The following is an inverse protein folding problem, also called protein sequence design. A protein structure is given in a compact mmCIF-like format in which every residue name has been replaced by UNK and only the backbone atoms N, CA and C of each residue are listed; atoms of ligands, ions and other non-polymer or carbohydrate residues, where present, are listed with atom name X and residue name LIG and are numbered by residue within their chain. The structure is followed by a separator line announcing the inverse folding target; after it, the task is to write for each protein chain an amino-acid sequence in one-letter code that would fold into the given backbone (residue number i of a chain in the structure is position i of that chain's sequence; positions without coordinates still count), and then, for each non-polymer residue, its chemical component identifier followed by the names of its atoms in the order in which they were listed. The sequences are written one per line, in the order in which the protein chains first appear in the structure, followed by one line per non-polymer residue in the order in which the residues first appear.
data_IF_566098425195
#
_entry.id   IF_566098425195
#
_cell.length_a   1.000
_cell.length_b   1.000
_cell.length_c   1.000
_cell.angle_alpha   90.00
_cell.angle_beta   90.00
_cell.angle_gamma   90.00
#
_symmetry.space_group_name_H-M   'P 1'
#
loop_
_entity.id
_entity.type
_entity.pdbx_description
1 polymer ?
#
# COMPACT_ATOMS: atom_id res chain seq x y z
N UNK A 1 58.63 29.45 8.91
CA UNK A 1 59.10 29.83 10.25
C UNK A 1 58.23 30.80 11.09
N UNK A 2 57.35 30.38 12.18
CA UNK A 2 56.76 31.53 13.10
C UNK A 2 55.33 32.36 13.04
N UNK A 3 54.43 32.20 13.78
CA UNK A 3 53.91 31.71 14.95
C UNK A 3 52.24 31.93 15.15
N UNK A 4 51.93 31.36 15.75
CA UNK A 4 50.63 31.51 16.59
C UNK A 4 50.06 33.13 16.70
N UNK A 5 49.14 32.70 16.93
CA UNK A 5 47.89 33.60 17.64
C UNK A 5 46.10 33.27 17.52
N UNK A 6 45.81 32.16 18.81
CA UNK A 6 44.73 31.90 19.18
C UNK A 6 44.07 33.08 20.09
N UNK A 7 43.39 33.19 19.97
CA UNK A 7 41.88 34.01 21.17
C UNK A 7 40.57 33.41 21.10
N UNK A 8 40.06 32.22 21.99
CA UNK A 8 38.67 32.44 22.03
C UNK A 8 37.91 33.61 22.57
N UNK A 9 36.81 33.58 22.02
CA UNK A 9 36.12 34.14 23.05
C UNK A 9 34.15 33.61 23.55
N UNK A 10 34.09 33.15 24.70
CA UNK A 10 32.99 32.08 24.89
C UNK A 10 31.70 33.34 25.67
N UNK A 11 30.10 33.25 25.29
CA UNK A 11 29.53 32.95 26.30
C UNK A 11 28.78 33.95 26.87
N UNK A 12 27.43 34.48 26.81
CA UNK A 12 26.62 34.41 27.63
C UNK A 12 25.32 35.18 28.00
N UNK A 13 24.08 34.57 28.11
CA UNK A 13 22.99 35.17 28.93
C UNK A 13 22.10 36.46 28.55
N UNK A 14 21.11 35.42 28.34
CA UNK A 14 19.98 36.55 28.20
C UNK A 14 19.67 36.67 29.93
N UNK A 15 17.94 38.04 29.77
CA UNK A 15 17.50 38.24 30.89
C UNK A 15 16.70 39.75 30.62
N UNK A 16 15.09 39.88 30.27
CA UNK A 16 13.76 40.23 30.82
C UNK A 16 13.86 41.79 31.74
N UNK A 17 12.53 42.28 31.35
CA UNK A 17 12.15 43.59 31.51
C UNK A 17 11.77 44.34 31.23
N UNK A 18 11.14 45.63 30.41
CA UNK A 18 9.33 45.46 31.25
C UNK A 18 8.57 46.67 30.46
N UNK A 19 7.14 46.28 30.31
CA UNK A 19 6.36 47.48 30.10
C UNK A 19 5.13 47.52 29.98
N UNK A 20 4.51 48.08 31.00
CA UNK A 20 2.67 47.58 31.82
C UNK A 20 1.90 48.75 30.75
N UNK A 21 0.70 48.48 30.05
CA UNK A 21 -0.52 49.11 30.99
C UNK A 21 -1.36 49.59 29.42
N UNK A 22 -2.81 48.83 29.80
CA UNK A 22 -4.23 49.53 30.27
C UNK A 22 -5.08 48.50 30.43
N UNK A 23 -5.47 48.63 32.22
CA UNK A 23 -7.04 47.82 32.28
C UNK A 23 -7.70 47.92 31.52
N UNK A 24 -9.07 47.77 31.33
CA UNK A 24 -10.48 47.82 30.53
C UNK A 24 -11.26 46.74 31.33
N UNK A 25 -12.09 46.58 32.56
CA UNK A 25 -12.73 45.39 33.37
C UNK A 25 -13.72 45.29 32.12
N UNK A 26 -13.70 43.81 31.84
CA UNK A 26 -14.74 43.10 31.20
C UNK A 26 -15.04 41.86 31.96
N UNK A 27 -16.06 41.56 32.61
CA UNK A 27 -16.74 40.35 32.96
C UNK A 27 -16.16 39.24 32.48
N UNK A 28 -16.57 38.29 33.98
CA UNK A 28 -15.93 36.66 33.53
C UNK A 28 -16.17 36.09 32.04
N UNK A 29 -15.73 35.57 31.22
CA UNK A 29 -16.46 35.19 30.04
C UNK A 29 -16.34 33.78 30.53
N UNK A 30 -17.69 32.66 30.77
CA UNK A 30 -17.64 31.31 30.90
C UNK A 30 -16.54 30.67 29.92
N UNK A 31 -15.31 29.99 30.94
CA UNK A 31 -14.52 29.06 29.66
C UNK A 31 -15.09 28.30 28.81
N UNK A 32 -15.54 28.63 27.29
CA UNK A 32 -15.95 27.71 26.32
C UNK A 32 -14.53 26.70 26.00
N UNK A 33 -15.05 25.24 26.06
CA UNK A 33 -14.16 24.07 25.97
C UNK A 33 -13.99 24.57 24.66
N UNK A 34 -12.12 24.02 24.38
CA UNK A 34 -11.78 24.23 23.64
C UNK A 34 -12.71 23.64 22.21
N UNK A 35 -13.01 24.29 20.93
CA UNK A 35 -13.58 23.63 20.28
C UNK A 35 -12.56 22.02 19.40
N UNK A 36 -13.02 20.72 20.50
CA UNK A 36 -12.52 19.74 19.56
C UNK A 36 -12.37 20.22 18.01
N UNK A 37 -10.97 20.16 17.71
CA UNK A 37 -10.46 20.16 16.41
C UNK A 37 -11.37 19.33 15.27
N UNK A 38 -12.50 19.57 14.84
CA UNK A 38 -13.31 18.31 13.50
C UNK A 38 -12.08 17.62 12.79
N UNK A 39 -11.12 17.13 13.65
CA UNK A 39 -10.62 16.16 12.42
C UNK A 39 -11.76 15.46 11.41
N UNK A 40 -11.39 16.57 9.97
CA UNK A 40 -11.99 15.76 9.07
C UNK A 40 -12.27 14.32 8.82
N UNK A 41 -13.27 13.89 9.05
CA UNK A 41 -13.75 12.42 8.81
C UNK A 41 -13.13 12.03 7.21
N UNK A 42 -12.32 11.36 7.54
CA UNK A 42 -11.59 11.28 5.87
C UNK A 42 -13.01 9.55 5.13
N UNK A 43 -13.55 10.78 4.24
CA UNK A 43 -14.39 9.68 3.62
C UNK A 43 -13.33 8.50 2.88
N UNK A 44 -14.24 7.68 3.34
CA UNK A 44 -13.48 5.85 2.60
C UNK A 44 -14.28 6.17 0.98
N UNK A 45 -12.59 5.46 0.19
CA UNK A 45 -13.21 5.72 -0.67
C UNK A 45 -13.64 4.66 -1.47
N UNK A 46 -13.90 4.36 -2.58
CA UNK A 46 -14.45 3.16 -3.57
C UNK A 46 -13.56 2.63 -4.46
N UNK A 47 -13.10 1.45 -4.18
CA UNK A 47 -11.78 1.15 -4.60
C UNK A 47 -12.33 0.17 -6.07
N UNK A 48 -13.25 0.05 -5.93
CA UNK A 48 -14.51 -0.39 -6.90
C UNK A 48 -14.24 0.29 -8.26
N UNK A 49 -14.52 1.28 -7.96
CA UNK A 49 -14.56 2.86 -9.08
C UNK A 49 -13.23 2.61 -9.97
N UNK A 50 -12.14 2.10 -10.09
CA UNK A 50 -10.95 1.98 -10.22
C UNK A 50 -10.92 0.49 -11.13
N UNK A 51 -11.99 -0.39 -11.40
CA UNK A 51 -12.14 -1.28 -12.51
C UNK A 51 -12.89 -1.02 -13.52
N UNK A 52 -12.00 -0.92 -14.72
CA UNK A 52 -12.05 -0.57 -16.13
C UNK A 52 -11.48 -0.34 -16.49
N UNK A 53 -11.29 -0.09 -17.99
CA UNK A 53 -9.94 0.30 -18.86
C UNK A 53 -10.16 1.92 -19.36
N UNK A 54 -8.79 1.94 -18.93
CA UNK A 54 -8.39 4.01 -18.47
C UNK A 54 -7.01 4.00 -19.86
N UNK A 55 -7.46 4.95 -20.42
CA UNK A 55 -6.32 5.92 -20.80
C UNK A 55 -5.18 6.35 -20.20
N UNK A 56 -3.98 5.74 -20.21
CA UNK A 56 -2.95 6.53 -19.52
C UNK A 56 -2.92 7.65 -20.00
N UNK A 57 -2.63 8.95 -18.99
CA UNK A 57 -1.93 10.20 -19.41
C UNK A 57 -1.20 10.99 -18.40
N UNK A 58 -0.59 11.51 -18.18
CA UNK A 58 0.90 12.21 -17.43
C UNK A 58 1.87 11.20 -16.74
N UNK A 59 1.98 10.68 -17.65
CA UNK A 59 2.97 9.41 -17.14
C UNK A 59 4.15 9.44 -17.96
N UNK A 60 5.37 10.05 -17.16
CA UNK A 60 6.66 10.26 -17.80
C UNK A 60 7.55 9.39 -18.66
N UNK A 61 6.79 8.03 -18.26
CA UNK A 61 7.83 6.72 -19.22
C UNK A 61 7.54 6.65 -20.43
N UNK A 62 7.96 7.13 -21.77
CA UNK A 62 7.70 6.89 -22.66
C UNK A 62 6.89 5.47 -22.93
N UNK A 63 7.68 4.15 -22.17
CA UNK A 63 7.13 2.64 -22.45
C UNK A 63 6.32 2.63 -21.35
N UNK A 64 5.84 3.14 -20.80
CA UNK A 64 4.58 2.35 -19.83
C UNK A 64 3.64 1.64 -20.07
N UNK A 65 3.44 1.92 -21.74
CA UNK A 65 1.86 1.68 -22.00
C UNK A 65 0.91 2.42 -22.15
N UNK A 66 -0.31 2.19 -22.78
CA UNK A 66 -1.11 3.35 -23.43
C UNK A 66 -2.69 3.04 -22.63
N UNK A 67 -2.84 1.92 -22.09
CA UNK A 67 -3.48 1.42 -21.69
C UNK A 67 -3.75 0.56 -20.38
N UNK A 68 -4.28 1.43 -19.11
CA UNK A 68 -4.25 0.32 -18.13
C UNK A 68 -5.62 -0.37 -18.20
N UNK A 69 -5.94 -1.61 -17.92
CA UNK A 69 -6.80 -2.40 -17.76
C UNK A 69 -7.40 -3.02 -16.42
N UNK A 70 -7.86 -2.69 -15.72
CA UNK A 70 -8.27 -3.40 -14.24
C UNK A 70 -9.22 -3.82 -14.52
N UNK A 71 -9.11 -5.49 -13.98
CA UNK A 71 -10.23 -6.03 -13.59
C UNK A 71 -10.77 -6.71 -12.44
N UNK A 72 -11.21 -7.47 -11.76
CA UNK A 72 -10.90 -8.04 -10.47
C UNK A 72 -10.17 -9.29 -10.37
N UNK A 73 -8.84 -8.14 -9.34
CA UNK A 73 -7.38 -8.44 -9.09
C UNK A 73 -6.68 -8.94 -10.06
N UNK A 74 -6.61 -8.43 -11.57
CA UNK A 74 -6.06 -8.70 -12.49
C UNK A 74 -5.77 -7.60 -13.05
N UNK A 75 -4.63 -7.17 -13.66
CA UNK A 75 -4.28 -5.77 -14.53
C UNK A 75 -3.71 -6.13 -15.53
N UNK A 76 -3.94 -5.49 -16.87
CA UNK A 76 -2.81 -5.65 -18.16
C UNK A 76 -2.54 -4.47 -18.02
N UNK A 77 -1.49 -3.73 -18.67
CA UNK A 77 -0.80 -2.90 -19.24
C UNK A 77 -0.48 -2.77 -20.76
N UNK A 78 -1.42 -2.40 -21.59
CA UNK A 78 -1.72 -2.59 -23.41
C UNK A 78 -0.56 -1.53 -24.25
N UNK A 79 -0.14 -1.92 -25.25
CA UNK A 79 0.30 -0.92 -26.01
C UNK A 79 2.38 -0.24 -25.63
N UNK A 80 3.10 -1.31 -24.16
CA UNK A 80 3.79 -0.88 -23.68
C UNK A 80 4.77 -1.43 -24.69
N UNK A 81 6.14 -0.89 -24.69
CA UNK A 81 7.41 -1.16 -26.03
C UNK A 81 7.26 -2.78 -26.02
N UNK A 82 7.15 -3.29 -24.69
CA UNK A 82 7.90 -4.83 -24.49
C UNK A 82 6.16 -5.47 -24.79
N UNK A 83 5.14 -5.31 -25.53
CA UNK A 83 3.89 -5.82 -25.80
C UNK A 83 3.37 -5.35 -24.59
N UNK A 84 2.22 -6.33 -24.46
CA UNK A 84 1.23 -6.32 -22.86
C UNK A 84 1.78 -7.01 -22.47
N UNK A 85 1.76 -6.26 -20.76
CA UNK A 85 1.98 -6.83 -19.84
C UNK A 85 0.89 -7.51 -18.86
N UNK A 86 0.76 -8.59 -18.09
CA UNK A 86 0.22 -8.78 -17.38
C UNK A 86 0.39 -8.90 -15.90
N UNK A 87 -0.32 -8.48 -14.78
CA UNK A 87 -0.31 -8.92 -13.57
C UNK A 87 -1.50 -9.12 -12.56
N UNK A 88 -1.14 -8.24 -11.49
CA UNK A 88 -2.15 -8.26 -10.51
C UNK A 88 -2.28 -6.80 -9.71
N UNK A 89 -3.17 -6.53 -9.21
CA UNK A 89 -3.35 -5.35 -8.56
C UNK A 89 -4.38 -5.76 -6.93
N UNK A 90 -4.45 -4.70 -6.05
CA UNK A 90 -5.06 -4.03 -5.24
C UNK A 90 -5.22 -2.75 -4.58
N UNK A 91 -6.30 -2.71 -3.88
CA UNK A 91 -6.72 -1.03 -3.85
C UNK A 91 -7.43 -1.33 -2.34
N UNK A 92 -7.73 0.02 -1.66
CA UNK A 92 -8.29 -0.31 -0.20
C UNK A 92 -9.01 0.89 -0.32
N UNK A 93 -10.27 1.05 1.10
CA UNK A 93 -10.59 2.05 1.16
C UNK A 93 -10.02 3.80 1.54
N UNK A 94 -9.04 3.37 1.99
CA UNK A 94 -7.81 4.45 2.57
C UNK A 94 -7.11 5.09 1.85
N UNK A 95 -7.50 4.61 0.17
CA UNK A 95 -6.61 5.10 -0.92
C UNK A 95 -5.16 4.71 -0.89
N UNK A 96 -4.85 3.28 -0.56
CA UNK A 96 -4.07 2.75 -0.59
C UNK A 96 -3.78 1.54 -1.85
N UNK A 97 -2.98 1.55 -3.42
CA UNK A 97 -3.14 0.99 -4.54
C UNK A 97 -1.93 0.01 -4.59
N UNK A 98 -1.89 -0.98 -5.24
CA UNK A 98 -0.63 -1.62 -5.26
C UNK A 98 -0.96 -2.75 -6.27
N UNK A 99 -0.09 -2.63 -7.19
CA UNK A 99 0.20 -3.23 -8.65
C UNK A 99 1.56 -4.00 -8.82
N UNK A 100 1.43 -5.02 -9.16
CA UNK A 100 2.69 -5.82 -9.78
C UNK A 100 2.47 -6.41 -11.10
N UNK A 101 3.36 -6.65 -11.93
CA UNK A 101 3.53 -7.58 -13.21
C UNK A 101 4.39 -8.91 -13.40
N UNK A 102 4.14 -10.01 -13.34
CA UNK A 102 4.66 -11.05 -13.55
C UNK A 102 4.26 -12.02 -15.08
N UNK A 103 3.41 -11.53 -15.76
CA UNK A 103 3.69 -11.61 -17.07
C UNK A 103 3.89 -10.94 -18.15
N UNK A 104 4.46 -11.37 -19.38
CA UNK A 104 4.39 -10.75 -20.55
C UNK A 104 4.06 -11.40 -21.65
N UNK A 105 2.89 -10.64 -21.92
CA UNK A 105 2.22 -11.22 -23.56
C UNK A 105 2.48 -10.87 -24.80
N UNK A 106 3.55 -11.67 -25.16
CA UNK A 106 3.78 -11.91 -26.75
C UNK A 106 4.63 -12.03 -27.40
N UNK A 107 4.85 -13.04 -28.35
CA UNK A 107 5.92 -13.70 -29.19
C UNK A 107 7.00 -12.62 -29.12
N UNK A 108 6.68 -11.60 -29.11
CA UNK A 108 7.46 -10.50 -29.16
C UNK A 108 8.75 -9.98 -27.91
N UNK A 109 8.64 -10.84 -26.59
CA UNK A 109 9.70 -10.38 -26.10
C UNK A 109 10.82 -10.75 -26.32
N UNK A 110 10.53 -12.22 -26.95
CA UNK A 110 12.16 -12.93 -27.98
C UNK A 110 12.91 -11.51 -29.03
N UNK A 111 13.65 -11.21 -28.68
CA UNK A 111 14.78 -10.44 -29.43
C UNK A 111 14.34 -8.77 -29.75
N UNK A 112 13.31 -8.50 -28.99
CA UNK A 112 13.18 -7.05 -28.68
C UNK A 112 14.45 -7.03 -27.71
N UNK A 113 15.26 -6.06 -28.04
CA UNK A 113 16.22 -5.15 -26.90
C UNK A 113 15.37 -4.89 -25.55
N UNK A 114 15.64 -4.71 -24.17
CA UNK A 114 15.75 -4.16 -23.01
C UNK A 114 14.11 -4.84 -22.42
N UNK A 115 13.78 -6.07 -23.33
CA UNK A 115 12.63 -6.28 -22.75
C UNK A 115 12.72 -7.91 -22.07
N UNK A 116 14.12 -8.28 -22.14
CA UNK A 116 14.41 -9.17 -21.19
C UNK A 116 13.78 -9.94 -20.24
N UNK A 117 13.04 -8.51 -19.51
CA UNK A 117 13.08 -9.06 -18.16
C UNK A 117 11.62 -8.11 -17.83
N UNK A 118 10.38 -7.75 -18.98
CA UNK A 118 9.46 -7.42 -18.86
C UNK A 118 8.23 -8.15 -18.25
N UNK A 119 8.53 -9.54 -17.99
CA UNK A 119 8.05 -10.38 -17.48
C UNK A 119 7.80 -10.59 -15.99
N UNK A 120 9.36 -10.55 -15.55
CA UNK A 120 9.68 -10.28 -13.96
C UNK A 120 9.47 -9.01 -13.13
N UNK A 121 10.02 -7.77 -14.11
CA UNK A 121 9.78 -6.91 -13.19
C UNK A 121 8.98 -5.40 -13.30
N UNK A 122 7.71 -5.33 -12.65
CA UNK A 122 7.06 -4.27 -12.51
C UNK A 122 7.45 -2.53 -13.21
N UNK A 123 7.38 -2.34 -13.73
CA UNK A 123 7.99 -1.19 -14.89
C UNK A 123 7.84 0.07 -13.48
N UNK A 124 9.24 0.74 -13.25
CA UNK A 124 9.48 2.18 -12.46
C UNK A 124 8.12 3.15 -12.37
N UNK A 125 7.50 3.12 -13.11
CA UNK A 125 6.29 4.35 -12.78
C UNK A 125 5.27 3.45 -11.87
N UNK A 126 4.72 2.42 -12.74
CA UNK A 126 4.10 1.49 -11.88
C UNK A 126 4.59 1.12 -10.30
N UNK A 127 5.86 1.03 -10.10
CA UNK A 127 6.31 0.39 -8.90
C UNK A 127 6.29 1.70 -8.03
N UNK A 128 6.69 2.98 -8.41
CA UNK A 128 6.50 3.92 -7.61
C UNK A 128 4.81 3.91 -6.96
N UNK A 129 3.73 3.89 -8.01
CA UNK A 129 2.66 4.00 -7.49
C UNK A 129 2.36 2.89 -6.08
N UNK A 130 1.81 3.63 -5.07
CA UNK A 130 1.21 3.51 -3.73
C UNK A 130 -0.04 4.10 -3.03
N UNK A 131 -0.72 5.27 -3.81
CA UNK A 131 -1.79 4.91 -3.47
C UNK A 131 -2.77 5.81 -4.86
N UNK A 132 -3.94 5.87 -4.74
CA UNK A 132 -4.96 6.06 -5.44
C UNK A 132 -5.61 7.64 -4.86
N UNK A 133 -5.98 8.66 -5.74
CA UNK A 133 -7.30 8.96 -5.09
C UNK A 133 -8.70 9.50 -6.47
N UNK A 134 -9.62 9.98 -6.03
CA UNK A 134 -10.33 10.79 -7.02
C UNK A 134 -10.48 12.28 -7.32
N UNK A 135 -10.00 12.41 -8.68
CA UNK A 135 -10.41 14.42 -8.59
C UNK A 135 -11.43 14.79 -8.26
N UNK A 136 -11.75 15.87 -8.83
CA UNK A 136 -13.27 16.80 -8.32
C UNK A 136 -13.95 16.41 -9.33
N UNK A 137 -13.95 15.69 -10.37
CA UNK A 137 -14.71 15.46 -11.47
C UNK A 137 -15.18 13.73 -11.25
N UNK A 138 -14.33 13.19 -10.14
CA UNK A 138 -14.39 11.59 -10.03
C UNK A 138 -13.61 10.93 -11.09
N UNK A 139 -12.42 10.92 -11.54
CA UNK A 139 -11.69 10.65 -12.40
C UNK A 139 -10.39 10.28 -11.22
N UNK A 140 -9.83 8.61 -11.49
CA UNK A 140 -9.06 8.39 -10.94
C UNK A 140 -7.67 8.84 -11.00
N UNK A 141 -6.69 9.11 -9.76
CA UNK A 141 -5.46 9.49 -9.99
C UNK A 141 -4.63 8.56 -9.03
N UNK A 142 -3.44 8.11 -9.87
CA UNK A 142 -2.75 7.40 -9.27
C UNK A 142 -1.31 8.08 -8.40
N UNK A 143 -1.06 7.69 -7.76
CA UNK A 143 -0.20 8.58 -6.44
C UNK A 143 1.31 7.59 -5.60
N UNK A 144 2.04 8.51 -6.04
CA UNK A 144 3.37 8.27 -5.59
C UNK A 144 3.03 8.15 -3.52
N UNK A 145 4.28 7.74 -3.23
CA UNK A 145 4.47 8.00 -1.88
C UNK A 145 4.50 9.26 -0.93
N UNK A 146 4.67 10.11 -1.87
CA UNK A 146 4.50 11.64 -1.70
C UNK A 146 3.33 12.20 -1.96
N UNK A 147 2.87 11.43 -2.41
CA UNK A 147 1.33 12.07 -2.64
C UNK A 147 1.42 13.00 -4.33
N UNK A 148 2.53 13.06 -5.40
CA UNK A 148 2.31 13.49 -6.44
C UNK A 148 1.72 12.22 -7.22
N UNK A 149 1.21 13.21 -8.56
CA UNK A 149 0.42 12.38 -9.35
C UNK A 149 1.45 11.43 -10.29
N UNK A 150 1.22 10.30 -10.44
CA UNK A 150 2.33 9.32 -11.34
C UNK A 150 1.56 9.29 -12.46
N UNK A 151 -0.22 8.62 -12.77
CA UNK A 151 -0.93 8.98 -13.77
C UNK A 151 -2.39 9.20 -13.79
N UNK A 152 -2.62 9.82 -14.56
CA UNK A 152 -4.17 9.88 -14.20
C UNK A 152 -5.04 8.82 -15.41
N UNK A 153 -5.92 8.86 -14.67
CA UNK A 153 -7.03 7.65 -15.37
C UNK A 153 -7.98 8.21 -16.25
N UNK A 154 -8.06 7.92 -17.77
CA UNK A 154 -9.56 8.21 -18.09
C UNK A 154 -10.03 7.46 -19.29
N UNK A 155 -11.38 7.23 -18.65
CA UNK A 155 -11.95 6.01 -18.84
C UNK A 155 -12.51 6.04 -20.69
N UNK A 156 -12.63 4.76 -20.82
CA UNK A 156 -13.28 4.42 -22.39
C UNK A 156 -12.15 3.86 -23.02
N UNK A 157 -10.90 3.76 -22.34
CA UNK A 157 -9.76 2.89 -23.52
C UNK A 157 -10.62 1.35 -23.99
N UNK A 158 -10.16 1.31 -25.13
CA UNK A 158 -10.85 -0.11 -25.98
C UNK A 158 -9.15 -0.52 -26.42
N UNK A 159 -8.92 -1.53 -25.93
CA UNK A 159 -7.41 -2.21 -26.53
C UNK A 159 -7.64 -3.02 -28.00
N UNK A 160 -6.09 -2.52 -28.34
CA UNK A 160 -6.84 -3.51 -30.23
C UNK A 160 -6.40 -5.14 -29.40
N UNK A 161 -6.94 -5.68 -30.63
CA UNK A 161 -6.78 -6.76 -30.38
C UNK A 161 -5.06 -7.41 -30.88
N UNK A 162 -4.49 -8.10 -30.44
CA UNK A 162 -2.90 -8.44 -30.36
C UNK A 162 -3.33 -9.56 -30.57
N UNK A 163 -1.87 -10.73 -31.10
CA UNK A 163 -2.03 -11.70 -30.93
C UNK A 163 -1.71 -12.69 -29.58
N UNK A 164 -2.07 -13.43 -29.36
CA UNK A 164 -2.28 -13.61 -27.75
C UNK A 164 -2.57 -12.92 -27.08
N UNK A 165 -3.33 -11.84 -26.74
CA UNK A 165 -3.95 -10.85 -26.09
C UNK A 165 -5.46 -11.26 -25.57
N UNK A 166 -5.92 -12.03 -24.44
CA UNK A 166 -7.04 -12.81 -24.38
C UNK A 166 -8.33 -11.97 -24.87
N UNK A 167 -9.86 -11.96 -25.21
CA UNK A 167 -10.43 -11.94 -25.82
C UNK A 167 -10.97 -11.01 -24.56
N UNK A 168 -10.80 -11.79 -22.99
CA UNK A 168 -11.27 -11.03 -21.63
C UNK A 168 -10.87 -10.02 -21.58
N UNK A 169 -9.56 -9.17 -21.99
CA UNK A 169 -8.76 -8.11 -22.15
C UNK A 169 -9.41 -6.71 -22.91
N UNK A 170 -10.08 -7.38 -24.10
CA UNK A 170 -10.76 -6.25 -24.91
C UNK A 170 -12.11 -5.77 -24.47
N UNK A 171 -12.81 -6.88 -23.94
CA UNK A 171 -14.02 -6.25 -23.46
C UNK A 171 -13.82 -5.67 -21.97
N UNK A 172 -14.65 -4.48 -21.66
CA UNK A 172 -14.84 -3.68 -20.61
C UNK A 172 -14.93 -4.60 -19.37
N UNK A 173 -13.78 -4.67 -18.84
CA UNK A 173 -14.19 -4.64 -17.19
C UNK A 173 -15.43 -4.78 -16.69
N UNK A 174 -16.09 -5.70 -15.88
CA UNK A 174 -17.06 -4.99 -15.11
C UNK A 174 -17.01 -5.40 -13.71
N UNK A 175 -17.53 -4.84 -12.53
CA UNK A 175 -18.00 -5.08 -11.02
C UNK A 175 -18.43 -5.61 -10.80
N UNK A 176 -18.08 -7.11 -10.39
CA UNK A 176 -18.96 -8.28 -10.07
C UNK A 176 -18.90 -7.92 -8.44
N UNK A 177 -19.94 -8.78 -7.76
CA UNK A 177 -19.86 -9.23 -6.80
C UNK A 177 -18.23 -9.70 -6.06
N UNK A 178 -18.00 -10.35 -7.15
CA UNK A 178 -16.84 -11.28 -6.16
C UNK A 178 -15.23 -9.89 -6.40
N UNK A 179 -15.59 -9.01 -6.90
CA UNK A 179 -15.23 -7.64 -7.27
C UNK A 179 -15.44 -6.69 -5.75
N UNK A 180 -16.31 -6.75 -5.57
CA UNK A 180 -16.60 -5.66 -4.35
C UNK A 180 -16.43 -6.56 -3.12
N UNK A 181 -16.26 -8.04 -3.17
CA UNK A 181 -16.26 -8.57 -1.99
C UNK A 181 -14.71 -8.16 -2.01
N UNK A 182 -13.71 -8.60 -2.51
CA UNK A 182 -12.21 -8.65 -2.15
C UNK A 182 -11.63 -7.53 -2.00
N UNK A 183 -12.61 -6.29 -2.92
CA UNK A 183 -12.28 -4.84 -2.31
C UNK A 183 -13.01 -4.15 -1.41
N UNK A 184 -13.55 -5.25 -0.57
CA UNK A 184 -14.50 -4.58 0.74
C UNK A 184 -13.39 -4.20 2.01
N UNK A 185 -13.30 -3.32 2.86
CA UNK A 185 -12.65 -2.83 3.92
C UNK A 185 -12.17 -3.97 4.33
N UNK A 186 -11.34 -4.11 4.66
CA UNK A 186 -10.71 -4.81 6.02
C UNK A 186 -11.50 -5.05 7.28
N UNK A 187 -11.64 -5.47 8.30
CA UNK A 187 -12.26 -5.66 9.50
C UNK A 187 -11.15 -4.57 10.67
N UNK A 188 -12.06 -3.04 10.91
CA UNK A 188 -11.36 -2.65 11.59
C UNK A 188 -10.47 -3.02 12.73
N UNK A 189 -9.53 -2.83 13.28
CA UNK A 189 -8.90 -3.08 14.20
C UNK A 189 -9.74 -3.02 15.58
N UNK A 190 -9.56 -3.29 16.91
CA UNK A 190 -9.91 -3.53 18.02
C UNK A 190 -9.03 -1.81 18.78
N UNK A 191 -10.12 -0.91 19.02
CA UNK A 191 -9.86 0.62 19.64
C UNK A 191 -8.38 0.42 20.57
N UNK A 192 -8.68 -0.90 21.35
CA UNK A 192 -7.23 -0.85 22.33
C UNK A 192 -5.84 -1.24 21.64
N UNK A 193 -5.95 -1.49 20.14
CA UNK A 193 -4.58 -1.92 19.35
C UNK A 193 -3.88 -0.68 18.45
N UNK A 194 -2.59 -0.58 18.43
CA UNK A 194 -2.50 0.32 17.71
C UNK A 194 -2.12 0.13 16.78
N UNK A 195 -2.80 0.72 15.17
CA UNK A 195 -1.56 -0.03 14.08
C UNK A 195 -0.42 0.15 14.15
N UNK A 196 0.58 -0.45 13.15
CA UNK A 196 1.36 -0.86 12.58
C UNK A 196 1.86 -0.43 11.63
N UNK A 197 2.83 0.69 11.76
CA UNK A 197 3.59 1.51 10.73
C UNK A 197 3.66 0.76 9.84
N UNK A 198 4.54 1.38 8.36
CA UNK A 198 5.14 0.14 7.46
C UNK A 198 6.59 -0.02 8.42
N UNK A 199 7.16 1.42 8.64
CA UNK A 199 8.33 0.95 9.35
C UNK A 199 8.54 -0.30 10.31
N UNK A 200 7.45 -0.35 10.89
CA UNK A 200 7.55 -1.53 12.26
C UNK A 200 7.64 -2.98 11.67
N UNK A 201 6.66 -2.82 10.37
CA UNK A 201 6.27 -4.12 9.91
C UNK A 201 7.69 -5.11 9.18
N UNK A 202 8.60 -3.44 8.85
CA UNK A 202 9.93 -4.03 7.86
C UNK A 202 10.83 -5.44 9.34
N UNK A 203 11.27 -6.40 8.55
CA UNK A 203 12.20 -7.38 9.26
C UNK A 203 11.75 -8.73 9.55
N UNK A 204 12.05 -9.53 9.51
CA UNK A 204 11.92 -11.16 9.55
C UNK A 204 10.78 -11.48 10.98
N UNK A 205 9.64 -12.08 10.72
CA UNK A 205 9.11 -12.71 11.15
C UNK A 205 8.17 -13.93 10.99
N UNK A 206 8.46 -14.97 12.43
CA UNK A 206 8.28 -16.30 12.45
C UNK A 206 7.10 -16.27 13.56
N UNK A 207 6.46 -17.68 12.99
CA UNK A 207 5.17 -18.00 14.15
C UNK A 207 5.52 -18.65 15.12
N UNK A 208 5.23 -17.99 16.31
CA UNK A 208 5.06 -18.65 17.72
C UNK A 208 4.81 -20.25 17.98
N UNK A 209 4.38 -20.68 16.57
CA UNK A 209 4.35 -21.94 16.99
C UNK A 209 3.68 -22.98 14.90
N UNK A 210 4.07 -23.98 15.07
CA UNK A 210 4.19 -24.24 13.67
C UNK A 210 5.06 -24.68 13.08
N UNK A 211 6.01 -24.47 12.16
CA UNK A 211 6.71 -25.94 11.08
C UNK A 211 8.19 -24.39 11.62
N UNK A 212 9.10 -24.80 12.16
CA UNK A 212 10.49 -24.05 12.60
C UNK A 212 10.78 -22.84 11.50
N UNK A 213 10.94 -23.57 10.40
CA UNK A 213 11.19 -22.80 9.10
C UNK A 213 10.38 -21.99 8.49
N UNK A 214 9.01 -21.87 9.01
CA UNK A 214 8.15 -20.53 8.51
C UNK A 214 8.60 -19.41 8.82
N UNK A 215 8.37 -18.42 8.03
CA UNK A 215 8.08 -17.21 8.00
C UNK A 215 7.76 -16.36 7.06
N UNK A 216 7.77 -14.96 7.25
CA UNK A 216 7.63 -13.92 6.26
C UNK A 216 8.46 -12.91 6.50
N UNK A 217 9.05 -12.08 5.67
CA UNK A 217 10.17 -11.22 5.66
C UNK A 217 9.49 -10.25 5.29
N UNK A 218 9.48 -8.71 5.56
CA UNK A 218 8.96 -7.49 5.03
C UNK A 218 10.15 -6.60 4.84
N UNK A 219 10.44 -6.29 3.45
CA UNK A 219 11.46 -5.02 3.32
C UNK A 219 11.03 -3.66 3.53
N UNK A 220 12.50 -2.83 3.53
CA UNK A 220 11.70 -1.79 3.51
C UNK A 220 11.11 -1.35 1.84
N UNK A 221 11.75 -1.52 1.10
CA UNK A 221 11.11 -1.45 -0.35
C UNK A 221 10.07 -1.98 -0.68
N UNK A 222 9.14 -2.35 -0.33
CA UNK A 222 7.97 -2.56 -0.36
C UNK A 222 7.89 -4.41 -0.86
N UNK A 223 9.32 -5.13 -0.72
CA UNK A 223 9.27 -6.47 -1.02
C UNK A 223 8.74 -7.78 0.09
N UNK A 224 8.51 -8.39 -0.21
CA UNK A 224 7.60 -9.77 1.14
C UNK A 224 8.21 -11.18 0.64
N UNK A 225 8.71 -11.52 1.29
CA UNK A 225 9.23 -13.45 1.23
C UNK A 225 8.79 -14.05 2.00
N UNK A 226 8.33 -15.36 2.03
CA UNK A 226 7.82 -16.03 3.21
C UNK A 226 7.97 -17.77 2.95
N UNK A 227 7.68 -18.49 3.78
CA UNK A 227 7.96 -19.91 3.37
C UNK A 227 7.23 -20.31 4.59
N UNK A 228 6.09 -21.14 4.13
CA UNK A 228 5.31 -22.34 4.95
C UNK A 228 6.19 -23.44 5.66
N UNK A 229 7.56 -23.40 4.93
CA UNK A 229 8.45 -24.09 5.53
C UNK A 229 8.32 -25.40 4.76
N UNK A 230 7.77 -25.75 3.33
CA UNK A 230 8.34 -26.31 2.54
C UNK A 230 7.82 -25.66 1.09
N UNK A 231 7.66 -24.44 0.87
CA UNK A 231 7.38 -23.73 -0.13
C UNK A 231 7.65 -22.33 0.02
N UNK A 232 8.75 -21.84 -0.83
CA UNK A 232 8.65 -20.00 -1.02
C UNK A 232 7.46 -19.38 -1.76
N UNK A 233 8.08 -18.11 -0.97
CA UNK A 233 6.82 -17.51 -2.24
C UNK A 233 7.37 -15.72 -1.65
N UNK A 234 6.67 -14.98 -2.67
CA UNK A 234 7.45 -13.29 -2.87
C UNK A 234 6.63 -12.55 -3.42
N UNK A 235 6.98 -11.51 -2.98
CA UNK A 235 5.80 -9.88 -3.95
C UNK A 235 5.91 -9.01 -3.24
N UNK A 236 5.05 -8.31 -3.85
CA UNK A 236 4.83 -6.62 -3.19
C UNK A 236 4.25 -6.76 -2.20
N UNK A 237 4.37 -5.71 -0.92
CA UNK A 237 3.19 -5.18 0.22
C UNK A 237 2.98 -4.05 -0.02
N UNK A 238 2.38 -3.41 1.04
CA UNK A 238 2.01 -1.92 1.41
C UNK A 238 0.87 -2.18 2.97
N UNK A 239 1.06 -1.24 3.64
CA UNK A 239 0.63 -1.08 4.86
C UNK A 239 -0.69 0.56 4.77
N UNK A 240 -1.78 0.52 4.99
CA UNK A 240 -2.47 1.18 4.93
C UNK A 240 -2.09 2.02 6.49
N UNK A 241 -2.52 3.71 6.36
CA UNK A 241 -2.87 4.14 7.72
C UNK A 241 -3.86 3.51 9.17
N UNK A 242 -4.76 2.86 8.76
CA UNK A 242 -5.56 2.07 9.89
C UNK A 242 -4.91 0.47 10.21
N UNK A 243 -3.75 0.27 9.51
CA UNK A 243 -3.00 -1.32 10.05
C UNK A 243 -3.23 -2.25 8.88
N UNK A 244 -4.23 -1.72 7.92
CA UNK A 244 -4.17 -2.79 6.35
C UNK A 244 -3.03 -3.22 5.94
N UNK A 245 -2.69 -4.23 5.97
CA UNK A 245 -1.96 -5.06 5.30
C UNK A 245 -2.46 -5.31 3.94
N UNK A 246 -1.62 -4.75 2.53
CA UNK A 246 -2.08 -5.31 1.01
C UNK A 246 -0.97 -5.82 0.59
N UNK A 247 -0.84 -7.42 1.07
CA UNK A 247 0.38 -8.35 -0.21
C UNK A 247 -0.41 -8.91 -1.21
N UNK A 248 1.15 -8.93 -2.17
CA UNK A 248 0.55 -9.22 -3.62
C UNK A 248 1.31 -10.28 -4.10
N UNK A 249 1.49 -11.82 -4.53
CA UNK A 249 2.30 -13.03 -4.77
C UNK A 249 2.24 -13.35 -5.83
N UNK A 250 3.44 -13.35 -6.58
CA UNK A 250 2.94 -13.98 -7.79
C UNK A 250 2.08 -15.20 -7.98
N UNK A 251 1.24 -15.32 -8.83
CA UNK A 251 -0.22 -16.16 -9.40
C UNK A 251 -1.01 -16.24 -8.19
N UNK A 252 -1.48 -15.11 -7.36
CA UNK A 252 -2.83 -15.05 -6.75
C UNK A 252 -3.59 -16.03 -6.59
N UNK A 253 -3.54 -16.85 -5.42
CA UNK A 253 -4.60 -18.01 -5.57
C UNK A 253 -5.27 -17.40 -3.80
N UNK A 254 -4.05 -16.37 -3.32
CA UNK A 254 -4.49 -15.63 -1.91
C UNK A 254 -5.31 -14.89 -2.31
N UNK A 255 -6.71 -15.47 -2.43
CA UNK A 255 -7.76 -15.15 -1.88
C UNK A 255 -8.38 -14.50 -0.40
N UNK A 256 -8.31 -13.44 -0.30
CA UNK A 256 -7.69 -12.28 0.85
C UNK A 256 -8.39 -13.19 2.47
N UNK A 257 -6.91 -13.74 2.72
CA UNK A 257 -6.72 -13.34 4.49
C UNK A 257 -5.65 -14.86 4.17
N UNK A 258 -4.68 -14.19 5.66
CA UNK A 258 -4.24 -14.81 5.99
C UNK A 258 -5.27 -15.19 7.08
N UNK A 259 -5.21 -16.75 7.08
CA UNK A 259 -5.97 -17.35 8.70
C UNK A 259 -4.50 -17.37 9.33
N UNK A 260 -4.20 -16.38 10.93
CA UNK A 260 -3.67 -17.02 11.91
C UNK A 260 -3.79 -15.71 12.87
N UNK A 261 -4.57 -15.84 13.48
CA UNK A 261 -4.18 -14.71 14.74
C UNK A 261 -5.69 -14.86 15.82
N UNK A 262 -5.12 -16.10 16.69
CA UNK A 262 -6.33 -16.18 18.02
C UNK A 262 -5.25 -16.52 19.15
N UNK A 263 -5.43 -15.08 20.05
CA UNK A 263 -4.86 -14.88 21.44
C UNK A 263 -6.17 -16.01 22.23
N UNK A 264 -4.71 -16.34 23.21
CA UNK A 264 -5.58 -17.53 24.32
C UNK A 264 -5.94 -16.58 25.95
N UNK A 265 -7.04 -16.90 26.05
CA UNK A 265 -7.16 -17.78 27.64
C UNK A 265 -8.72 -18.28 27.71
N UNK A 266 -8.91 -19.22 28.36
CA UNK A 266 -9.66 -19.75 29.56
C UNK A 266 -11.33 -19.96 29.73
N UNK A 267 -11.77 -21.38 29.87
CA UNK A 267 -12.54 -22.19 30.38
C UNK A 267 -13.45 -22.49 29.58
N UNK A 268 -14.53 -23.66 30.18
CA UNK A 268 -15.64 -24.58 28.90
C UNK A 268 -16.99 -24.00 29.29
N UNK A 269 -17.92 -24.08 28.32
CA UNK A 269 -19.12 -24.55 28.47
C UNK A 269 -19.41 -24.87 27.15
N UNK A 270 -20.69 -26.73 26.39
CA UNK A 270 -21.09 -26.60 24.96
C UNK A 270 -22.18 -26.24 24.63
N UNK A 271 -22.17 -25.56 23.69
CA UNK A 271 -23.78 -26.01 22.86
C UNK A 271 -24.33 -24.56 22.73
N UNK A 272 -23.98 -23.97 21.31
CA UNK A 272 -24.61 -22.30 20.50
C UNK A 272 -24.10 -22.52 19.16
N UNK A 273 -24.51 -21.99 18.36
CA UNK A 273 -23.22 -22.09 17.15
C UNK A 273 -22.40 -20.80 16.70
N UNK A 274 -21.54 -21.19 16.49
CA UNK A 274 -20.43 -20.50 16.50
C UNK A 274 -20.42 -19.33 15.62
N UNK A 275 -20.45 -17.92 15.92
CA UNK A 275 -19.84 -16.75 15.48
C UNK A 275 -18.44 -16.64 15.92
N UNK A 276 -17.61 -16.29 15.31
CA UNK A 276 -16.13 -16.58 15.74
C UNK A 276 -15.63 -14.92 15.74
N UNK A 277 -15.51 -14.43 16.40
CA UNK A 277 -14.66 -13.32 16.55
C UNK A 277 -13.01 -13.76 16.55
N UNK A 278 -12.46 -13.28 15.76
CA UNK A 278 -10.75 -13.34 16.10
C UNK A 278 -9.53 -12.26 16.07
N UNK A 279 -8.83 -11.76 17.14
CA UNK A 279 -8.07 -10.91 17.73
C UNK A 279 -6.58 -11.71 16.83
N UNK A 280 -5.68 -10.62 16.41
CA UNK A 280 -4.70 -10.50 15.96
C UNK A 280 -3.89 -9.83 17.01
N UNK A 281 -2.38 -10.70 17.00
CA UNK A 281 -1.52 -10.28 17.95
C UNK A 281 -0.88 -11.38 18.17
N UNK A 282 0.47 -12.14 17.79
CA UNK A 282 1.38 -13.27 18.52
C UNK A 282 2.21 -13.41 17.34
N UNK A 283 3.12 -12.68 17.00
CA UNK A 283 4.23 -12.69 16.23
C UNK A 283 5.51 -11.72 16.99
N UNK A 284 6.55 -12.44 16.99
CA UNK A 284 7.21 -11.48 17.53
C UNK A 284 8.72 -11.72 16.97
N UNK A 285 9.74 -10.50 16.43
CA UNK A 285 10.12 -9.96 15.89
C UNK A 285 11.77 -10.88 16.41
N UNK A 286 12.43 -11.09 15.32
CA UNK A 286 13.47 -11.85 15.66
C UNK A 286 15.07 -10.45 15.88
N UNK A 287 15.50 -10.87 17.19
CA UNK A 287 16.45 -9.78 17.40
C UNK A 287 17.74 -10.01 17.02
N UNK A 288 18.15 -9.69 15.48
CA UNK A 288 19.51 -9.72 15.12
C UNK A 288 20.66 -9.62 16.91
N UNK A 289 21.00 -10.66 16.61
CA UNK A 289 22.52 -10.76 17.58
C UNK A 289 23.26 -9.90 16.90
N UNK A 290 24.02 -8.65 17.41
CA UNK A 290 25.38 -8.64 16.69
C UNK A 290 26.19 -9.45 17.02
N UNK A 291 26.89 -9.26 15.60
CA UNK A 291 27.97 -10.39 15.29
C UNK A 291 29.26 -9.99 16.30
N UNK A 292 29.53 -10.92 17.36
CA UNK A 292 30.88 -10.64 17.75
C UNK A 292 32.33 -11.07 17.26
#
# INVERSE_FOLDING_TARGET
MADQGRLATLMVMAVLLSGCGRQGNSEPADPRPPLSGTTAAVVPLAPEALIGSWTLIDVADPGAGKILHLAHGELHLVGTHCGTLGGTWRANSEGVFLADIWQAFAAAVEGIPGCEKASQETPEWLRRVTAYQFDGKGLPVLLDGGRQTVARLIPGATPTPEPNLADSVLEPPLVTDEARRALAPAVALPVTLVPMDQRRLVGRWVPLSGHKAAYVEFTADGEWRGSDGCNDESGRWISGAGGTLLPLGEGSRWRSAPTACRSANGSRRPGGPASTVMPWCSLTPRATRPAG
#
